data_IF_787514379256
#
_entry.id   IF_787514379256
#
_cell.length_a   1.000
_cell.length_b   1.000
_cell.length_c   1.000
_cell.angle_alpha   90.00
_cell.angle_beta   90.00
_cell.angle_gamma   90.00
#
_symmetry.space_group_name_H-M   'P 1'
#
loop_
_entity.id
_entity.type
_entity.pdbx_description
1 polymer ?
#
# COMPACT_ATOMS: atom_id res chain seq x y z
N UNK A 1 -4.40 -17.55 9.98
CA UNK A 1 -3.03 -18.38 8.76
C UNK A 1 -4.01 -19.97 9.08
N UNK A 2 -3.79 -21.01 7.88
CA UNK A 2 -3.66 -22.34 8.38
C UNK A 2 -2.29 -22.43 8.98
N UNK A 3 -2.70 -23.06 10.08
CA UNK A 3 -1.33 -23.45 10.82
C UNK A 3 -0.52 -24.31 10.22
N UNK A 4 -0.53 -24.65 8.97
CA UNK A 4 0.27 -25.78 8.03
C UNK A 4 1.40 -24.92 7.82
N UNK A 5 2.51 -26.20 8.71
CA UNK A 5 3.92 -26.15 8.51
C UNK A 5 4.29 -26.98 6.87
N UNK A 6 3.48 -27.44 6.21
CA UNK A 6 3.26 -28.17 5.14
C UNK A 6 4.50 -27.51 4.19
N UNK A 7 4.87 -28.26 3.53
CA UNK A 7 6.02 -27.78 2.51
C UNK A 7 5.51 -27.33 1.17
N UNK A 8 5.49 -26.55 0.16
CA UNK A 8 5.28 -26.36 -0.83
C UNK A 8 5.50 -27.38 -1.71
N UNK A 9 4.71 -27.61 -2.86
CA UNK A 9 5.25 -29.34 -4.05
C UNK A 9 6.75 -28.90 -4.40
N UNK A 10 7.20 -28.57 -4.15
CA UNK A 10 8.91 -28.66 -4.51
C UNK A 10 9.17 -29.42 -3.68
N UNK A 11 9.29 -29.36 -2.40
CA UNK A 11 9.72 -29.89 -1.61
C UNK A 11 8.70 -31.00 -0.76
N UNK A 12 7.79 -31.57 -1.03
CA UNK A 12 6.87 -32.26 -0.75
C UNK A 12 7.58 -33.97 -0.31
N UNK A 13 8.71 -34.46 -1.32
CA UNK A 13 9.34 -35.20 -0.73
C UNK A 13 9.51 -35.39 0.45
N UNK A 14 10.20 -33.72 1.14
CA UNK A 14 10.64 -34.01 2.59
C UNK A 14 10.04 -33.76 3.54
N UNK A 15 8.77 -33.80 3.17
CA UNK A 15 7.75 -33.92 4.29
C UNK A 15 8.09 -34.93 5.82
N UNK A 16 8.74 -36.10 5.18
CA UNK A 16 8.81 -36.66 6.55
C UNK A 16 9.54 -36.10 7.39
N UNK A 17 10.40 -35.81 7.10
CA UNK A 17 11.95 -35.64 7.56
C UNK A 17 11.25 -34.36 8.26
N UNK A 18 12.49 -34.29 10.22
CA UNK A 18 11.93 -33.18 11.00
C UNK A 18 11.73 -31.70 10.52
N UNK A 19 12.87 -31.62 9.83
CA UNK A 19 12.21 -29.90 9.08
C UNK A 19 12.63 -30.60 7.40
N UNK A 20 11.37 -30.05 6.67
CA UNK A 20 11.32 -30.40 5.09
C UNK A 20 12.79 -28.98 4.60
N UNK A 21 12.91 -28.13 5.54
CA UNK A 21 14.36 -27.07 5.31
C UNK A 21 15.28 -27.58 4.74
N UNK A 22 16.00 -29.06 4.98
CA UNK A 22 17.01 -30.00 4.77
C UNK A 22 16.88 -30.01 3.64
N UNK A 23 15.71 -30.34 2.85
CA UNK A 23 15.53 -30.13 1.22
C UNK A 23 16.08 -29.16 0.47
N UNK A 24 16.13 -27.66 0.98
CA UNK A 24 16.12 -26.51 0.50
C UNK A 24 17.28 -26.47 0.10
N UNK A 25 17.79 -26.09 -1.13
CA UNK A 25 18.71 -26.51 -2.05
C UNK A 25 19.33 -24.74 -2.47
N UNK A 26 21.03 -24.66 -2.06
CA UNK A 26 21.07 -23.20 -2.56
C UNK A 26 20.77 -22.64 -3.71
N UNK A 27 20.29 -23.11 -4.51
CA UNK A 27 19.72 -22.60 -5.83
C UNK A 27 18.36 -22.01 -5.63
N UNK A 28 17.32 -22.95 -4.72
CA UNK A 28 15.67 -22.72 -4.21
C UNK A 28 16.29 -21.18 -3.56
N UNK A 29 16.74 -21.75 -2.66
CA UNK A 29 17.49 -20.17 -1.86
C UNK A 29 17.53 -18.99 -2.43
N UNK A 30 17.88 -19.00 -3.43
CA UNK A 30 18.95 -18.00 -4.44
C UNK A 30 17.90 -17.49 -5.52
N UNK A 31 16.98 -18.63 -6.05
CA UNK A 31 15.35 -18.41 -6.67
C UNK A 31 14.38 -17.14 -5.22
N UNK A 32 14.15 -18.23 -4.54
CA UNK A 32 12.81 -17.08 -3.92
C UNK A 32 13.88 -15.91 -3.24
N UNK A 33 14.68 -15.69 -3.01
CA UNK A 33 15.71 -13.77 -2.76
C UNK A 33 15.37 -13.12 -3.55
N UNK A 34 15.94 -13.74 -4.33
CA UNK A 34 16.19 -12.86 -5.45
C UNK A 34 14.62 -12.48 -6.08
N UNK A 35 13.71 -13.69 -6.51
CA UNK A 35 12.27 -13.03 -6.65
C UNK A 35 11.48 -12.11 -5.45
N UNK A 36 12.03 -11.91 -4.24
CA UNK A 36 11.97 -10.72 -3.30
C UNK A 36 12.40 -9.36 -3.71
N UNK A 37 13.81 -9.54 -3.54
CA UNK A 37 14.67 -8.21 -3.75
C UNK A 37 14.21 -7.08 -5.52
N UNK A 38 14.09 -8.70 -6.35
CA UNK A 38 13.16 -7.85 -7.51
C UNK A 38 11.93 -7.18 -7.67
N UNK A 39 11.12 -7.49 -6.64
CA UNK A 39 9.53 -7.36 -6.49
C UNK A 39 8.48 -6.69 -5.75
N UNK A 40 9.54 -6.79 -4.13
CA UNK A 40 8.98 -6.29 -3.23
C UNK A 40 10.25 -5.37 -2.68
N UNK A 41 11.31 -5.79 -2.63
CA UNK A 41 12.16 -4.59 -1.97
C UNK A 41 12.55 -3.17 -3.01
N UNK A 42 12.07 -3.13 -4.27
CA UNK A 42 12.62 -1.47 -4.91
C UNK A 42 10.89 -0.91 -3.88
N UNK A 43 9.84 -1.00 -3.74
CA UNK A 43 8.53 -0.54 -3.02
C UNK A 43 9.38 -0.48 -1.70
N UNK A 44 9.36 -1.05 -1.12
CA UNK A 44 9.83 -1.08 0.42
C UNK A 44 11.33 -1.62 0.81
N UNK A 45 11.90 -0.95 1.40
CA UNK A 45 13.26 -0.48 1.58
C UNK A 45 13.87 -1.57 3.05
N UNK A 46 13.40 -2.84 3.43
CA UNK A 46 13.50 -2.77 4.71
C UNK A 46 14.44 -3.18 4.88
N UNK A 47 15.16 -3.75 4.00
CA UNK A 47 16.25 -4.83 3.74
C UNK A 47 17.88 -4.14 2.72
N UNK A 48 18.85 -4.26 3.03
CA UNK A 48 19.85 -3.69 2.48
C UNK A 48 20.61 -5.23 1.88
N UNK A 49 20.48 -5.34 0.30
CA UNK A 49 20.53 -6.69 -0.77
C UNK A 49 21.77 -7.27 0.27
N UNK A 50 23.04 -6.42 -0.25
CA UNK A 50 24.15 -6.28 -0.17
C UNK A 50 24.51 -7.06 1.01
N UNK A 51 24.16 -6.66 2.39
CA UNK A 51 23.86 -7.31 3.83
C UNK A 51 23.26 -8.07 3.89
N UNK A 52 22.22 -8.51 3.43
CA UNK A 52 20.96 -9.52 2.92
C UNK A 52 21.77 -10.69 2.93
N UNK A 53 22.83 -10.78 1.54
CA UNK A 53 23.35 -11.71 0.50
C UNK A 53 24.77 -12.06 1.54
N UNK A 54 25.55 -11.13 1.92
CA UNK A 54 26.97 -11.40 2.41
C UNK A 54 26.84 -11.76 3.94
N UNK A 55 26.19 -11.16 4.49
CA UNK A 55 25.90 -11.51 6.26
C UNK A 55 24.87 -12.37 6.36
N UNK A 56 23.60 -12.12 6.46
CA UNK A 56 21.85 -12.30 6.64
C UNK A 56 21.98 -13.76 6.41
N UNK A 57 21.81 -13.96 4.93
CA UNK A 57 22.28 -15.47 4.48
C UNK A 57 22.97 -16.07 4.71
N UNK A 58 24.55 -15.84 4.73
CA UNK A 58 25.44 -16.48 5.24
C UNK A 58 25.57 -17.37 6.45
N UNK A 59 25.26 -16.09 7.92
CA UNK A 59 24.83 -16.75 9.23
C UNK A 59 23.70 -17.41 9.24
N UNK A 60 22.56 -17.24 8.31
CA UNK A 60 21.71 -18.46 8.39
C UNK A 60 21.87 -20.00 8.03
N UNK A 61 22.97 -20.21 6.67
CA UNK A 61 23.59 -21.38 6.22
C UNK A 61 24.49 -21.74 7.03
N UNK A 62 25.38 -21.17 7.70
CA UNK A 62 26.59 -21.50 8.66
C UNK A 62 26.04 -22.02 9.76
N UNK A 63 24.58 -21.76 10.22
CA UNK A 63 24.19 -22.61 11.62
C UNK A 63 22.82 -23.65 11.08
N UNK A 64 23.11 -23.94 9.58
CA UNK A 64 21.92 -24.93 9.27
C UNK A 64 20.37 -24.20 9.39
N UNK A 65 20.16 -23.25 9.64
CA UNK A 65 18.98 -22.38 9.94
C UNK A 65 17.89 -22.57 11.19
N UNK A 66 19.30 -22.84 11.87
CA UNK A 66 18.75 -22.64 12.98
C UNK A 66 18.14 -21.40 13.63
N UNK A 67 17.52 -21.40 15.38
CA UNK A 67 16.89 -20.07 15.01
C UNK A 67 18.15 -19.11 16.08
N UNK A 68 17.45 -17.73 14.94
CA UNK A 68 18.64 -16.79 15.04
C UNK A 68 17.85 -15.59 14.22
N UNK A 69 18.12 -14.74 14.01
CA UNK A 69 17.19 -13.41 13.44
C UNK A 69 17.67 -13.65 11.91
N UNK A 70 19.04 -13.86 11.68
CA UNK A 70 19.57 -14.10 10.33
C UNK A 70 18.30 -15.48 9.62
N UNK A 71 18.09 -16.46 10.70
CA UNK A 71 16.94 -17.55 9.77
C UNK A 71 15.74 -16.91 9.76
N UNK A 72 15.51 -16.32 10.17
CA UNK A 72 13.95 -15.36 10.72
C UNK A 72 13.69 -14.87 9.43
N UNK A 73 14.81 -14.16 9.15
CA UNK A 73 14.33 -12.87 8.17
C UNK A 73 15.07 -13.64 6.87
N UNK A 74 15.51 -14.47 6.73
CA UNK A 74 15.74 -15.38 5.52
C UNK A 74 14.38 -16.21 4.89
N UNK A 75 13.91 -16.92 6.31
CA UNK A 75 12.40 -17.76 6.17
C UNK A 75 11.41 -16.68 5.68
N UNK A 76 11.25 -14.91 6.20
CA UNK A 76 10.15 -14.25 5.50
C UNK A 76 10.67 -13.98 4.48
N UNK A 77 12.24 -13.71 3.80
CA UNK A 77 12.36 -12.98 2.65
C UNK A 77 11.53 -14.37 1.64
N UNK A 78 12.09 -15.69 2.00
CA UNK A 78 11.95 -16.86 1.47
C UNK A 78 10.29 -17.26 0.88
N UNK A 79 9.23 -16.74 2.34
CA UNK A 79 8.28 -16.57 2.10
C UNK A 79 7.31 -15.64 0.69
N UNK A 80 7.93 -14.13 1.29
CA UNK A 80 7.87 -13.35 0.12
C UNK A 80 7.83 -13.90 -1.27
N UNK A 81 9.37 -14.14 -0.97
CA UNK A 81 9.63 -14.62 -2.59
C UNK A 81 9.23 -15.66 -3.35
N UNK A 82 8.55 -16.52 -2.50
CA UNK A 82 7.97 -17.83 -3.39
C UNK A 82 6.32 -17.07 -3.60
N UNK A 83 6.07 -15.61 -3.12
CA UNK A 83 4.65 -15.29 -3.99
C UNK A 83 5.21 -14.69 -5.02
N UNK A 84 6.04 -14.10 -5.33
CA UNK A 84 6.68 -13.47 -6.48
C UNK A 84 7.07 -14.62 -7.42
N UNK A 85 8.09 -15.71 -6.89
CA UNK A 85 8.16 -16.81 -7.93
C UNK A 85 6.89 -17.41 -8.78
N UNK A 86 6.01 -17.62 -7.71
CA UNK A 86 4.85 -18.17 -7.91
C UNK A 86 3.86 -17.24 -9.70
N UNK A 87 4.05 -16.42 -9.28
CA UNK A 87 3.48 -15.05 -10.07
C UNK A 87 4.68 -14.89 -11.69
N UNK A 88 5.84 -15.64 -11.24
CA UNK A 88 6.68 -15.30 -12.62
C UNK A 88 6.79 -16.62 -13.36
N UNK A 89 5.80 -17.59 -12.88
CA UNK A 89 5.66 -19.00 -13.90
C UNK A 89 6.07 -20.18 -12.79
N UNK A 90 6.50 -19.85 -11.07
CA UNK A 90 7.56 -21.69 -10.62
C UNK A 90 6.22 -21.87 -9.59
N UNK A 91 5.24 -22.69 -10.35
CA UNK A 91 3.91 -22.99 -9.77
C UNK A 91 3.77 -23.90 -8.67
N UNK A 92 5.26 -25.01 -8.34
CA UNK A 92 6.22 -25.44 -7.98
C UNK A 92 5.96 -25.54 -5.98
N UNK A 93 6.40 -24.15 -6.22
CA UNK A 93 6.00 -22.85 -5.01
C UNK A 93 4.95 -23.04 -3.90
N UNK A 94 3.80 -23.65 -4.85
CA UNK A 94 2.29 -23.55 -4.01
C UNK A 94 2.12 -24.88 -3.60
N UNK A 95 1.85 -24.96 -2.18
CA UNK A 95 1.27 -26.31 -2.06
C UNK A 95 0.07 -27.19 -2.53
N UNK A 96 -1.12 -26.33 -2.24
CA UNK A 96 -2.11 -26.62 -2.78
C UNK A 96 -3.51 -25.52 -3.36
N UNK A 97 -3.30 -24.81 -2.92
CA UNK A 97 -4.00 -23.37 -3.13
C UNK A 97 -2.89 -22.27 -3.61
N UNK A 98 -3.35 -21.30 -4.21
CA UNK A 98 -2.68 -19.86 -4.35
C UNK A 98 -2.64 -19.30 -3.40
N UNK A 99 -3.72 -19.17 -2.21
CA UNK A 99 -3.25 -18.77 -1.39
C UNK A 99 -2.46 -19.15 -0.16
N UNK A 100 -2.26 -20.49 -0.21
CA UNK A 100 -1.14 -21.48 0.61
C UNK A 100 0.28 -21.11 0.23
N UNK A 101 0.85 -20.71 -1.36
CA UNK A 101 2.27 -19.83 -1.28
C UNK A 101 3.16 -19.09 -0.54
N UNK A 102 4.01 -19.91 -0.10
CA UNK A 102 4.89 -19.13 0.71
C UNK A 102 4.93 -19.04 2.60
N UNK A 103 3.17 -19.71 2.42
CA UNK A 103 2.87 -19.95 3.85
C UNK A 103 3.25 -20.62 5.03
N UNK A 104 4.23 -22.08 4.61
CA UNK A 104 4.84 -22.99 4.87
C UNK A 104 6.35 -22.30 5.72
N UNK A 105 7.25 -21.27 4.77
CA UNK A 105 8.44 -20.13 5.32
C UNK A 105 7.52 -19.61 6.24
N UNK A 106 6.53 -18.84 5.94
CA UNK A 106 6.56 -17.73 6.95
C UNK A 106 5.77 -18.63 7.93
N UNK A 107 5.28 -19.39 8.62
CA UNK A 107 4.91 -19.94 9.43
C UNK A 107 5.98 -20.65 10.76
N UNK A 108 7.19 -21.34 9.91
CA UNK A 108 8.19 -21.72 10.41
C UNK A 108 8.98 -19.82 10.78
N UNK A 109 8.52 -18.63 10.30
CA UNK A 109 9.90 -17.90 10.83
C UNK A 109 8.47 -17.02 11.97
N UNK A 110 7.23 -17.24 11.76
CA UNK A 110 6.46 -16.98 12.89
C UNK A 110 6.67 -17.33 13.87
N UNK A 111 6.82 -18.90 13.99
CA UNK A 111 6.92 -19.78 15.54
C UNK A 111 8.48 -19.18 15.60
N UNK A 112 9.48 -19.27 15.57
CA UNK A 112 10.71 -19.07 15.75
C UNK A 112 10.95 -17.28 16.46
N UNK A 113 10.29 -16.51 15.73
CA UNK A 113 9.98 -15.07 16.05
C UNK A 113 9.30 -14.80 17.29
N UNK A 114 8.24 -15.93 17.60
CA UNK A 114 7.65 -15.53 19.17
C UNK A 114 8.47 -15.68 20.01
N UNK A 115 9.56 -16.54 19.94
CA UNK A 115 10.44 -16.83 21.44
C UNK A 115 11.94 -15.71 20.92
N UNK A 116 12.31 -14.99 19.18
CA UNK A 116 13.06 -14.22 19.61
C UNK A 116 12.84 -12.51 19.80
N UNK A 117 11.42 -12.06 19.63
CA UNK A 117 10.91 -11.38 19.64
C UNK A 117 11.29 -10.62 20.93
N UNK A 118 11.93 -9.12 20.67
CA UNK A 118 12.12 -8.19 22.08
C UNK A 118 11.90 -6.98 21.52
N UNK A 119 12.50 -5.71 22.57
CA UNK A 119 13.22 -4.67 21.65
C UNK A 119 14.63 -3.71 21.34
N UNK A 120 14.40 -4.60 20.04
CA UNK A 120 15.23 -4.35 19.25
C UNK A 120 15.02 -4.38 17.73
N UNK A 121 16.19 -3.60 16.99
CA UNK A 121 16.02 -3.42 15.71
C UNK A 121 15.91 -4.72 14.53
N UNK A 122 16.12 -6.09 14.89
CA UNK A 122 16.12 -7.09 14.37
C UNK A 122 14.60 -7.44 14.27
N UNK A 123 13.98 -7.26 15.37
CA UNK A 123 12.56 -7.30 15.69
C UNK A 123 11.69 -6.52 14.94
N UNK A 124 12.01 -5.50 14.59
CA UNK A 124 11.71 -4.32 13.84
C UNK A 124 11.61 -4.43 12.54
N UNK A 125 12.41 -5.17 11.72
CA UNK A 125 13.02 -5.53 10.52
C UNK A 125 11.91 -7.18 10.04
N UNK A 126 11.80 -7.42 11.24
CA UNK A 126 10.95 -9.27 10.72
C UNK A 126 9.70 -8.63 11.47
N UNK A 127 8.99 -7.86 12.08
CA UNK A 127 7.77 -7.46 11.92
C UNK A 127 7.22 -6.96 10.81
N UNK A 128 8.60 -5.50 10.38
CA UNK A 128 8.17 -4.99 9.03
C UNK A 128 7.57 -6.17 8.06
N UNK A 129 8.85 -7.01 7.57
CA UNK A 129 8.94 -8.35 6.31
C UNK A 129 7.03 -9.01 6.92
N UNK A 130 7.48 -9.25 7.77
CA UNK A 130 5.71 -9.74 8.26
C UNK A 130 4.60 -8.96 7.82
N UNK A 131 4.71 -7.83 8.00
CA UNK A 131 3.82 -7.06 7.53
C UNK A 131 3.25 -6.82 6.23
N UNK A 132 4.34 -6.97 5.43
CA UNK A 132 5.03 -6.97 3.72
C UNK A 132 3.91 -8.68 3.35
N UNK A 133 4.30 -9.54 4.16
CA UNK A 133 3.83 -10.56 3.57
C UNK A 133 1.86 -11.10 4.05
N UNK A 134 1.61 -10.41 4.90
CA UNK A 134 0.15 -10.16 5.15
C UNK A 134 -0.41 -9.23 4.42
N UNK A 135 0.27 -8.32 4.23
CA UNK A 135 -0.48 -7.02 3.15
C UNK A 135 -0.43 -8.13 1.65
N UNK A 136 0.68 -8.53 1.47
CA UNK A 136 0.05 -9.63 0.05
C UNK A 136 -0.67 -10.66 -0.27
N UNK A 137 -0.83 -11.09 0.89
CA UNK A 137 -2.30 -12.14 1.25
C UNK A 137 -3.34 -10.82 1.45
N UNK A 138 -3.45 -9.69 1.60
CA UNK A 138 -4.74 -8.85 1.85
C UNK A 138 -5.27 -9.29 3.39
N UNK A 139 -4.58 -9.99 3.94
CA UNK A 139 -4.90 -9.59 5.70
C UNK A 139 -4.65 -8.72 5.94
N UNK A 140 -5.80 -7.65 6.33
CA UNK A 140 -5.75 -6.18 6.55
C UNK A 140 -5.30 -6.24 8.00
N UNK A 141 -5.99 -7.17 9.08
CA UNK A 141 -6.19 -7.26 10.16
C UNK A 141 -4.64 -7.13 11.10
N UNK A 142 -4.38 -8.82 10.33
CA UNK A 142 -2.67 -8.87 10.56
C UNK A 142 -1.97 -8.30 10.24
N UNK A 143 -1.91 -7.44 8.99
CA UNK A 143 -0.92 -7.07 8.59
C UNK A 143 -0.48 -5.70 9.78
N UNK A 144 -1.88 -4.82 10.07
CA UNK A 144 -2.10 -4.02 11.42
C UNK A 144 -1.35 -4.39 12.21
N UNK A 145 -1.92 -5.30 13.01
CA UNK A 145 -1.18 -6.05 14.11
C UNK A 145 0.21 -6.24 14.30
N UNK A 146 0.86 -6.58 13.28
CA UNK A 146 2.70 -6.69 13.27
C UNK A 146 3.07 -5.36 13.12
N UNK A 147 2.71 -4.67 11.91
CA UNK A 147 2.99 -2.82 11.75
C UNK A 147 2.85 -2.55 13.15
N UNK A 148 1.89 -2.45 13.98
CA UNK A 148 1.48 -1.59 15.04
C UNK A 148 2.55 -1.96 15.84
N UNK A 149 2.99 -3.48 16.17
CA UNK A 149 3.70 -3.72 16.82
C UNK A 149 4.94 -3.56 16.53
N UNK A 150 5.38 -3.01 15.63
CA UNK A 150 6.94 -2.63 15.33
C UNK A 150 7.16 -1.31 15.54
N UNK A 151 5.78 -0.60 15.46
CA UNK A 151 5.76 1.17 16.01
C UNK A 151 5.53 0.68 17.11
N UNK A 152 5.25 0.13 18.19
CA UNK A 152 5.56 0.23 19.48
C UNK A 152 6.92 -0.02 20.08
N UNK A 153 7.49 -1.37 19.21
CA UNK A 153 8.92 -1.67 19.60
C UNK A 153 10.23 -0.46 19.19
N UNK A 154 9.42 0.35 17.62
CA UNK A 154 10.57 1.69 17.66
C UNK A 154 9.92 2.93 18.82
N UNK A 155 8.92 3.06 18.92
CA UNK A 155 8.34 3.94 20.04
C UNK A 155 9.45 3.65 21.35
N UNK A 156 9.61 2.30 21.90
CA UNK A 156 10.79 1.96 22.60
C UNK A 156 11.66 2.31 22.57
N UNK A 157 12.57 1.91 21.35
CA UNK A 157 14.00 2.40 20.98
C UNK A 157 14.37 3.25 20.57
N UNK A 158 13.68 4.05 20.18
CA UNK A 158 13.93 5.87 19.72
C UNK A 158 14.21 6.35 21.02
N UNK A 159 13.73 6.73 21.98
CA UNK A 159 14.00 7.38 23.58
C UNK A 159 15.47 6.61 24.39
N UNK A 160 15.38 5.80 24.23
CA UNK A 160 17.03 4.64 24.14
C UNK A 160 17.98 5.32 23.59
N UNK A 161 18.03 5.38 22.30
CA UNK A 161 19.12 5.75 21.22
C UNK A 161 19.40 7.07 21.18
N UNK A 162 19.97 7.77 21.64
CA UNK A 162 20.53 9.18 21.78
C UNK A 162 20.46 9.49 20.36
N UNK A 163 21.09 8.68 19.15
CA UNK A 163 21.42 9.21 17.79
C UNK A 163 20.69 7.96 17.36
N UNK A 164 19.93 8.17 16.29
CA UNK A 164 19.59 6.83 15.24
C UNK A 164 20.53 7.09 13.87
N UNK A 165 20.73 5.67 13.47
CA UNK A 165 21.99 5.85 12.19
C UNK A 165 20.87 5.79 11.31
N UNK A 166 21.37 5.91 9.90
CA UNK A 166 20.41 5.89 8.84
C UNK A 166 19.53 4.72 8.43
N UNK A 167 20.10 3.67 9.14
CA UNK A 167 19.28 2.49 8.80
C UNK A 167 18.22 2.50 9.88
N UNK A 168 18.19 2.61 11.03
CA UNK A 168 16.90 3.01 12.18
C UNK A 168 16.21 3.94 11.54
N UNK A 169 16.27 5.19 11.10
CA UNK A 169 15.57 6.19 10.41
C UNK A 169 14.75 5.38 9.13
N UNK A 170 15.28 4.49 8.35
CA UNK A 170 14.81 4.03 7.15
C UNK A 170 13.78 3.19 7.81
N UNK A 171 13.88 2.05 8.77
CA UNK A 171 12.69 1.94 9.78
C UNK A 171 12.11 1.95 10.20
N UNK A 172 12.41 3.53 11.07
CA UNK A 172 10.64 4.12 11.08
C UNK A 172 10.09 4.97 10.08
N UNK A 173 10.73 4.59 9.34
CA UNK A 173 9.63 5.66 8.13
C UNK A 173 9.45 4.79 7.33
N UNK A 174 9.65 3.64 6.95
CA UNK A 174 8.98 1.98 6.65
C UNK A 174 7.64 2.28 7.70
N UNK A 175 7.84 1.68 8.68
CA UNK A 175 6.67 1.25 10.20
C UNK A 175 5.77 2.50 9.84
N UNK A 176 6.36 3.55 9.95
CA UNK A 176 5.35 4.94 9.90
C UNK A 176 4.41 4.97 8.61
N UNK A 177 4.93 4.52 6.94
CA UNK A 177 4.28 4.31 5.89
C UNK A 177 3.25 3.25 6.07
N UNK A 178 3.40 2.19 6.46
CA UNK A 178 3.07 1.07 6.42
C UNK A 178 1.88 1.04 7.59
N UNK A 179 1.59 1.74 8.73
CA UNK A 179 1.18 2.16 9.67
C UNK A 179 0.03 3.25 9.36
N UNK A 180 0.85 4.24 8.89
CA UNK A 180 -0.29 5.60 7.95
C UNK A 180 -1.28 4.92 7.11
N UNK A 181 -0.64 4.01 6.08
CA UNK A 181 -1.76 4.04 5.13
C UNK A 181 -2.94 2.70 5.57
N UNK A 182 -2.34 2.27 6.76
CA UNK A 182 -3.36 1.30 6.96
C UNK A 182 -5.05 2.15 7.65
N UNK A 183 -4.42 2.73 8.59
CA UNK A 183 -5.05 3.79 9.28
C UNK A 183 -5.65 4.67 8.87
N UNK A 184 -5.16 4.81 7.70
CA UNK A 184 -6.23 5.90 6.53
C UNK A 184 -7.33 5.45 5.74
N UNK A 185 -7.73 4.04 6.02
CA UNK A 185 -8.21 3.14 5.33
C UNK A 185 -9.41 2.38 6.32
N UNK A 186 -8.72 2.56 7.45
CA UNK A 186 -9.49 1.34 8.59
C UNK A 186 -9.57 1.99 9.64
N UNK A 187 -10.44 2.59 10.91
CA UNK A 187 -10.39 2.46 11.90
C UNK A 187 -9.80 1.98 12.79
N UNK A 188 -8.25 1.26 13.01
CA UNK A 188 -7.38 0.52 13.84
C UNK A 188 -7.04 1.83 14.34
N UNK A 189 -6.70 1.60 15.83
CA UNK A 189 -6.02 2.32 16.82
C UNK A 189 -4.59 2.60 16.53
N UNK A 190 -4.21 4.08 16.52
CA UNK A 190 -2.81 4.70 16.17
C UNK A 190 -1.91 3.92 17.17
N UNK A 191 -0.51 3.60 16.71
CA UNK A 191 0.65 3.49 18.05
C UNK A 191 0.88 4.84 18.41
N UNK A 192 0.80 6.40 17.70
CA UNK A 192 1.67 7.27 17.98
C UNK A 192 3.07 7.03 17.58
N UNK A 193 3.65 6.62 16.47
CA UNK A 193 5.16 6.73 16.08
C UNK A 193 4.64 8.03 15.51
N UNK A 194 3.60 8.70 14.43
CA UNK A 194 3.40 9.90 13.64
C UNK A 194 4.07 11.23 14.82
N UNK A 195 4.12 11.25 16.06
CA UNK A 195 4.53 12.35 16.76
C UNK A 195 5.40 12.47 16.22
N UNK A 196 6.63 11.49 16.58
CA UNK A 196 7.96 11.10 16.52
C UNK A 196 8.41 11.67 15.33
N UNK A 197 7.79 11.88 14.10
CA UNK A 197 8.09 12.28 12.36
C UNK A 197 8.71 13.32 12.13
N UNK A 198 8.68 14.59 13.32
CA UNK A 198 9.04 15.78 13.04
C UNK A 198 10.43 15.77 13.27
N UNK A 199 10.99 14.66 14.44
CA UNK A 199 12.21 14.91 14.97
C UNK A 199 13.36 13.76 14.43
N UNK A 200 12.52 12.68 13.53
CA UNK A 200 13.46 11.91 12.77
C UNK A 200 13.81 12.48 11.29
N UNK A 201 15.17 12.11 11.24
CA UNK A 201 15.87 12.71 10.11
C UNK A 201 15.49 11.70 9.01
N UNK A 202 14.96 11.86 7.53
CA UNK A 202 14.79 11.56 6.45
C UNK A 202 15.78 10.16 5.98
N UNK A 203 15.33 9.40 5.51
CA UNK A 203 16.49 8.45 5.50
C UNK A 203 17.27 8.51 4.09
N UNK A 204 18.61 9.03 4.06
CA UNK A 204 18.96 9.03 3.04
C UNK A 204 20.81 8.63 3.33
N UNK A 205 20.91 7.37 3.03
CA UNK A 205 21.77 6.03 2.95
C UNK A 205 22.60 7.27 2.74
N UNK A 206 24.25 6.70 3.35
CA UNK A 206 25.45 7.38 2.71
C UNK A 206 26.04 6.39 1.31
N UNK A 207 26.21 7.11 0.31
CA UNK A 207 26.71 6.49 -0.97
C UNK A 207 25.20 6.61 -2.30
N UNK A 208 24.17 7.20 -1.85
CA UNK A 208 23.19 6.97 -2.65
C UNK A 208 23.65 7.24 -3.88
N UNK A 209 24.53 8.26 -4.70
CA UNK A 209 24.95 8.86 -6.07
C UNK A 209 26.42 7.19 -6.06
N UNK A 210 26.34 6.39 -5.78
CA UNK A 210 27.26 5.53 -6.62
C UNK A 210 26.39 4.25 -7.12
N UNK A 211 25.54 4.21 -6.82
CA UNK A 211 24.69 3.20 -7.89
C UNK A 211 23.52 4.05 -8.17
N UNK A 212 23.20 4.00 -9.82
CA UNK A 212 21.41 5.20 -9.89
C UNK A 212 20.68 3.92 -9.59
N UNK A 213 20.94 3.26 -9.51
CA UNK A 213 19.38 2.06 -9.52
C UNK A 213 19.01 2.10 -7.73
N UNK A 214 19.92 1.86 -7.26
CA UNK A 214 19.56 2.73 -5.45
C UNK A 214 19.15 3.75 -5.81
N UNK A 215 19.83 4.89 -6.04
CA UNK A 215 19.50 6.30 -5.82
C UNK A 215 18.23 6.09 -6.51
N UNK A 216 17.70 5.72 -7.05
CA UNK A 216 16.22 6.05 -7.84
C UNK A 216 15.12 5.30 -6.48
N UNK A 217 15.38 3.73 -6.26
CA UNK A 217 14.63 3.34 -5.00
C UNK A 217 14.38 4.53 -3.41
N UNK A 218 15.45 4.97 -3.23
CA UNK A 218 15.74 6.26 -2.33
C UNK A 218 14.86 7.39 -2.72
N UNK A 219 15.07 8.24 -3.76
CA UNK A 219 14.06 9.18 -4.13
C UNK A 219 12.88 8.91 -4.20
N UNK A 220 12.78 7.31 -4.64
CA UNK A 220 11.04 6.98 -4.56
C UNK A 220 10.14 7.14 -2.99
N UNK A 221 11.02 6.44 -2.41
CA UNK A 221 10.76 6.15 -0.95
C UNK A 221 11.15 7.98 -0.30
N UNK A 222 11.35 8.58 -0.43
CA UNK A 222 11.56 9.86 -0.19
C UNK A 222 10.45 10.73 -0.62
N UNK A 223 9.97 10.47 -1.74
CA UNK A 223 8.72 11.09 -2.04
C UNK A 223 7.50 10.26 -2.06
N UNK A 224 7.28 8.99 -1.64
CA UNK A 224 6.15 8.83 -0.54
C UNK A 224 5.98 8.59 0.86
N UNK A 225 7.38 8.87 1.40
CA UNK A 225 7.19 9.87 2.66
C UNK A 225 6.38 11.07 2.37
N UNK A 226 7.01 12.20 1.50
CA UNK A 226 6.33 13.34 1.19
C UNK A 226 4.71 13.14 1.18
N UNK A 227 4.39 12.59 -0.06
CA UNK A 227 3.12 12.41 -0.45
C UNK A 227 2.47 12.00 0.63
N UNK A 228 2.72 10.78 1.64
CA UNK A 228 1.74 10.36 2.45
C UNK A 228 1.48 11.44 3.57
N UNK A 229 2.43 12.71 4.31
CA UNK A 229 2.65 13.60 5.11
C UNK A 229 1.63 14.98 4.25
N UNK A 230 1.37 14.72 3.04
CA UNK A 230 0.44 15.47 2.42
C UNK A 230 -0.97 15.16 2.57
N UNK A 231 -0.91 13.42 2.10
CA UNK A 231 -2.37 12.93 1.94
C UNK A 231 -2.66 13.06 3.48
N UNK A 232 -2.56 13.09 4.80
CA UNK A 232 -2.72 13.02 6.17
C UNK A 232 -3.39 14.63 6.33
N UNK A 233 -2.33 15.63 5.99
CA UNK A 233 -3.05 17.04 5.85
C UNK A 233 -4.43 17.30 5.00
N UNK A 234 -4.36 16.63 3.83
CA UNK A 234 -5.55 16.71 3.03
C UNK A 234 -6.65 16.47 3.77
N UNK A 235 -6.17 15.02 4.26
CA UNK A 235 -7.52 14.06 5.16
C UNK A 235 -7.91 15.27 6.38
N UNK A 236 -6.76 15.71 6.91
CA UNK A 236 -7.20 16.83 8.30
C UNK A 236 -8.16 18.08 8.21
N UNK A 237 -7.74 18.43 6.55
CA UNK A 237 -8.07 19.87 6.33
C UNK A 237 -9.64 19.75 6.25
N UNK A 238 -9.93 18.86 4.84
CA UNK A 238 -11.28 18.72 4.43
C UNK A 238 -11.74 18.07 5.65
N UNK A 239 -11.62 16.99 6.81
CA UNK A 239 -12.59 15.99 7.38
C UNK A 239 -12.34 16.34 8.65
N UNK A 240 -11.49 17.03 9.19
CA UNK A 240 -11.47 16.16 10.85
C UNK A 240 -11.55 17.86 11.43
N UNK A 241 -12.52 18.36 10.56
CA UNK A 241 -12.65 19.86 11.21
C UNK A 241 -14.11 20.32 12.40
N UNK A 242 -14.53 18.69 12.12
CA UNK A 242 -15.32 18.21 13.29
C UNK A 242 -15.62 18.40 15.02
N UNK A 243 -14.33 18.46 14.93
CA UNK A 243 -13.56 17.73 15.69
C UNK A 243 -13.42 19.22 17.40
N UNK A 244 -13.61 19.82 16.72
CA UNK A 244 -13.35 21.67 17.22
C UNK A 244 -14.59 22.20 18.03
N UNK A 245 -15.54 21.85 17.13
CA UNK A 245 -16.79 22.01 17.22
C UNK A 245 -18.02 21.86 18.43
N UNK A 246 -17.52 20.27 19.17
CA UNK A 246 -17.92 19.89 19.90
C UNK A 246 -18.09 20.29 21.53
N UNK A 247 -17.16 21.59 21.48
CA UNK A 247 -16.76 22.18 22.49
C UNK A 247 -17.99 23.48 22.83
N UNK A 248 -19.17 23.48 22.19
CA UNK A 248 -19.90 24.38 21.48
C UNK A 248 -21.41 23.87 22.09
N UNK A 249 -22.42 23.67 23.25
CA UNK A 249 -23.87 23.32 22.88
C UNK A 249 -24.35 21.90 23.07
N UNK A 250 -25.08 21.69 24.77
CA UNK A 250 -25.90 20.69 24.41
C UNK A 250 -26.93 20.94 23.46
N UNK A 251 -27.66 20.24 22.47
CA UNK A 251 -28.60 20.00 22.10
C UNK A 251 -28.84 18.85 21.38
N UNK A 252 -29.81 18.29 21.51
CA UNK A 252 -30.44 16.97 20.94
C UNK A 252 -30.38 15.94 19.80
N UNK A 253 -30.00 15.12 19.74
CA UNK A 253 -29.28 13.87 18.89
C UNK A 253 -30.80 13.73 17.57
N UNK A 254 -30.53 14.29 16.63
CA UNK A 254 -30.98 14.72 15.60
C UNK A 254 -30.32 14.50 14.12
N UNK A 255 -30.54 13.12 13.53
CA UNK A 255 -30.25 12.80 12.19
C UNK A 255 -28.94 14.05 11.84
N UNK A 256 -27.39 12.91 11.96
CA UNK A 256 -26.63 12.85 11.28
C UNK A 256 -26.30 14.47 10.28
N UNK A 257 -25.86 15.24 10.19
CA UNK A 257 -25.93 16.07 9.03
C UNK A 257 -24.68 15.91 8.40
N UNK A 258 -24.86 16.03 6.97
CA UNK A 258 -23.26 15.80 6.18
C UNK A 258 -22.29 17.33 6.48
N UNK A 259 -22.08 17.79 7.31
CA UNK A 259 -21.81 19.36 7.71
C UNK A 259 -20.29 19.29 6.93
N UNK A 260 -19.09 18.72 7.33
CA UNK A 260 -17.80 18.18 7.01
C UNK A 260 -17.71 18.33 5.57
N UNK A 261 -18.78 17.58 4.84
CA UNK A 261 -18.16 17.79 3.30
C UNK A 261 -18.60 18.95 2.73
N UNK A 262 -19.66 20.06 3.12
CA UNK A 262 -19.71 21.30 2.74
C UNK A 262 -19.34 22.13 3.67
N UNK A 263 -18.25 21.94 4.15
CA UNK A 263 -17.79 23.33 5.35
C UNK A 263 -15.87 23.28 4.59
N UNK A 264 -15.66 22.32 3.37
CA UNK A 264 -14.37 22.95 2.65
C UNK A 264 -14.74 23.88 1.23
N UNK A 265 -13.75 24.78 2.37
CA UNK A 265 -14.33 25.99 0.95
C UNK A 265 -13.44 26.37 -0.14
N UNK A 266 -13.89 26.71 -1.26
CA UNK A 266 -13.36 26.56 -3.04
C UNK A 266 -11.70 27.03 -2.37
N UNK A 267 -11.26 28.01 -1.36
CA UNK A 267 -10.08 28.31 -1.26
C UNK A 267 -9.42 27.46 -0.69
N UNK A 268 -9.84 26.54 0.49
CA UNK A 268 -9.12 24.86 1.26
C UNK A 268 -8.69 24.17 0.19
N UNK A 269 -9.88 23.98 -0.80
CA UNK A 269 -10.15 22.67 -2.08
C UNK A 269 -8.67 23.73 -3.17
N UNK A 270 -8.55 25.11 -3.83
CA UNK A 270 -7.59 25.39 -4.43
C UNK A 270 -5.76 25.09 -4.29
N UNK A 271 -6.02 25.60 -2.41
CA UNK A 271 -4.95 25.93 -1.98
C UNK A 271 -4.03 24.16 -1.65
N UNK A 272 -5.14 23.22 -1.28
CA UNK A 272 -4.54 21.58 -1.29
C UNK A 272 -4.20 21.40 -2.63
N UNK A 273 -4.97 21.71 -3.78
CA UNK A 273 -4.67 21.35 -5.51
C UNK A 273 -2.90 21.66 -6.17
N UNK A 274 -2.89 23.23 -5.11
CA UNK A 274 -1.63 23.84 -5.82
C UNK A 274 -0.77 23.47 -4.99
N UNK A 275 -0.32 22.19 -3.76
CA UNK A 275 0.32 22.00 -2.68
C UNK A 275 0.69 20.74 -3.59
N UNK A 276 -0.48 20.10 -3.84
CA UNK A 276 -0.74 18.51 -4.61
C UNK A 276 0.41 18.87 -5.52
N UNK A 277 0.18 19.61 -6.68
CA UNK A 277 0.69 20.21 -8.01
C UNK A 277 2.32 20.30 -7.70
N UNK A 278 2.50 21.36 -6.60
CA UNK A 278 3.90 21.58 -6.38
C UNK A 278 4.69 20.42 -6.17
N UNK A 279 4.15 19.11 -4.86
CA UNK A 279 4.07 18.05 -4.63
C UNK A 279 4.99 16.93 -6.34
N UNK A 280 4.07 17.05 -7.25
CA UNK A 280 4.35 16.51 -8.54
C UNK A 280 5.57 17.20 -9.79
N UNK A 281 5.51 18.79 -9.02
CA UNK A 281 6.48 19.50 -9.61
C UNK A 281 7.84 19.14 -9.24
N UNK A 282 8.00 18.89 -8.01
CA UNK A 282 9.23 18.69 -7.15
C UNK A 282 9.90 16.97 -7.15
N UNK A 283 9.10 16.77 -7.95
CA UNK A 283 9.76 14.64 -8.06
C UNK A 283 10.61 15.20 -9.06
N UNK A 284 12.01 14.10 -8.43
CA UNK A 284 13.24 13.96 -9.20
C UNK A 284 12.97 13.36 -10.30
N UNK A 285 14.48 13.48 -11.30
CA UNK A 285 14.07 12.79 -12.84
C UNK A 285 14.35 11.63 -12.78
N UNK A 286 13.54 10.98 -13.69
CA UNK A 286 12.72 9.66 -13.62
C UNK A 286 11.64 9.31 -12.57
N UNK A 287 10.79 10.02 -11.94
CA UNK A 287 9.80 9.87 -11.66
C UNK A 287 8.73 10.77 -11.75
N UNK A 288 9.38 11.88 -13.05
CA UNK A 288 8.32 12.52 -12.56
C UNK A 288 7.12 12.33 -14.06
N UNK A 289 6.24 12.87 -14.00
CA UNK A 289 4.97 12.51 -14.66
C UNK A 289 3.85 13.63 -14.82
N UNK A 290 3.18 13.44 -16.17
CA UNK A 290 1.86 14.59 -16.74
C UNK A 290 1.05 15.15 -15.45
N UNK A 291 0.76 16.06 -15.82
CA UNK A 291 -0.52 16.59 -14.97
C UNK A 291 -1.52 16.28 -15.22
N UNK A 292 -2.61 16.08 -14.50
CA UNK A 292 -3.96 15.25 -14.75
C UNK A 292 -4.35 16.08 -16.20
N UNK A 293 -4.83 17.16 -16.45
CA UNK A 293 -5.15 17.75 -18.33
C UNK A 293 -4.72 17.06 -19.11
N UNK A 294 -3.32 16.55 -18.80
CA UNK A 294 -2.41 16.13 -19.67
C UNK A 294 -2.54 14.50 -20.01
N UNK A 295 -2.64 13.82 -18.71
CA UNK A 295 -3.19 12.57 -18.51
C UNK A 295 -4.04 12.00 -18.98
N UNK A 296 -5.50 13.42 -18.96
CA UNK A 296 -6.94 12.64 -19.36
C UNK A 296 -6.86 12.63 -21.13
N UNK A 297 -5.91 12.96 -21.99
CA UNK A 297 -5.38 13.09 -23.13
C UNK A 297 -4.72 11.79 -23.95
N UNK A 298 -3.84 11.11 -23.40
CA UNK A 298 -3.33 10.01 -23.29
C UNK A 298 -4.39 8.71 -24.05
N UNK A 299 -3.74 8.48 -24.89
CA UNK A 299 -4.81 6.86 -25.63
C UNK A 299 -4.25 5.53 -24.86
N UNK A 300 -5.14 5.07 -24.08
CA UNK A 300 -5.61 4.07 -23.52
C UNK A 300 -4.60 2.77 -23.69
N UNK A 301 -3.97 2.60 -24.75
CA UNK A 301 -3.70 1.82 -25.71
C UNK A 301 -2.75 0.75 -25.44
N UNK A 302 -2.03 0.54 -23.72
CA UNK A 302 -1.13 -0.45 -23.48
C UNK A 302 -0.90 -0.91 -21.83
N UNK A 303 -2.41 -1.15 -21.69
CA UNK A 303 -2.59 -1.43 -20.18
C UNK A 303 -2.19 -2.99 -19.51
N UNK A 304 -1.89 -3.88 -20.82
CA UNK A 304 -1.86 -5.41 -20.15
C UNK A 304 -0.32 -5.51 -20.13
N UNK A 305 0.89 -4.70 -20.71
CA UNK A 305 1.72 -5.58 -20.22
C UNK A 305 2.89 -5.10 -18.89
N UNK A 306 3.59 -5.99 -18.58
CA UNK A 306 4.29 -5.92 -17.05
C UNK A 306 5.49 -4.73 -17.39
N UNK A 307 5.50 -3.98 -16.40
CA UNK A 307 5.88 -2.91 -16.17
C UNK A 307 7.43 -2.86 -15.81
N UNK A 308 8.62 -2.12 -16.37
CA UNK A 308 10.00 -2.16 -16.33
C UNK A 308 9.74 -1.55 -14.87
N UNK A 309 11.03 -2.10 -13.59
CA UNK A 309 10.80 -1.64 -11.99
C UNK A 309 10.54 0.00 -11.96
N UNK A 310 11.09 0.84 -12.86
CA UNK A 310 10.79 1.96 -13.12
C UNK A 310 9.54 2.61 -13.22
N UNK A 311 8.78 1.84 -14.40
CA UNK A 311 7.11 2.30 -14.22
C UNK A 311 6.81 2.27 -13.39
N UNK A 312 6.71 0.88 -12.41
CA UNK A 312 6.10 0.46 -11.55
C UNK A 312 6.06 1.38 -10.10
N UNK A 313 7.40 2.13 -9.71
CA UNK A 313 7.88 3.13 -8.70
C UNK A 313 6.96 4.11 -9.09
N UNK A 314 6.96 4.57 -10.16
CA UNK A 314 6.45 5.90 -11.25
C UNK A 314 4.88 5.40 -10.90
N UNK A 315 4.17 4.47 -11.46
CA UNK A 315 2.97 4.38 -11.28
C UNK A 315 2.56 4.09 -9.95
N UNK A 316 3.03 3.83 -8.87
CA UNK A 316 2.73 4.10 -7.73
C UNK A 316 2.41 5.46 -7.15
N UNK A 317 3.51 6.53 -7.28
CA UNK A 317 3.33 7.55 -6.98
C UNK A 317 1.96 8.40 -7.79
N UNK A 318 2.47 7.92 -9.09
CA UNK A 318 1.17 8.89 -9.84
C UNK A 318 -0.70 7.85 -9.21
N UNK A 319 -0.52 6.79 -8.58
CA UNK A 319 -1.72 6.57 -8.22
C UNK A 319 -1.91 6.90 -7.18
N UNK A 320 -1.14 7.52 -6.41
CA UNK A 320 -1.16 8.05 -4.85
C UNK A 320 -1.45 9.67 -5.32
N UNK A 321 -0.96 10.34 -6.10
CA UNK A 321 -1.28 11.72 -6.83
C UNK A 321 -3.03 11.38 -6.92
N UNK A 322 -3.40 10.96 -7.85
CA UNK A 322 -4.60 10.86 -8.35
C UNK A 322 -5.54 10.67 -7.31
N UNK A 323 -5.10 9.71 -6.26
CA UNK A 323 -6.04 9.18 -5.01
C UNK A 323 -6.24 10.58 -4.32
N UNK A 324 -4.81 11.49 -3.88
CA UNK A 324 -5.16 12.51 -3.36
C UNK A 324 -5.89 13.71 -4.22
N UNK A 325 -5.57 13.89 -5.30
CA UNK A 325 -6.51 14.88 -6.72
C UNK A 325 -8.31 14.60 -6.27
N UNK A 326 -8.68 13.07 -6.15
CA UNK A 326 -9.19 12.63 -6.20
C UNK A 326 -10.50 12.74 -4.89
N UNK A 327 -9.45 12.63 -3.85
CA UNK A 327 -10.02 13.19 -2.18
C UNK A 327 -10.23 14.86 -1.99
N UNK A 328 -8.90 15.70 -2.81
CA UNK A 328 -9.77 17.14 -2.79
C UNK A 328 -10.65 17.77 -3.61
N UNK A 329 -11.04 16.92 -4.79
CA UNK A 329 -12.33 17.12 -5.47
C UNK A 329 -13.49 16.69 -5.19
N UNK A 330 -13.21 15.66 -4.45
CA UNK A 330 -14.55 14.54 -3.72
C UNK A 330 -15.77 16.04 -3.30
N UNK A 331 -15.41 16.84 -2.62
CA UNK A 331 -16.92 17.72 -2.08
C UNK A 331 -17.51 18.31 -3.51
N UNK A 332 -16.82 18.33 -4.49
CA UNK A 332 -17.78 18.56 -5.80
C UNK A 332 -18.58 17.74 -5.65
N UNK A 333 -18.42 16.29 -6.28
CA UNK A 333 -19.37 14.98 -6.07
C UNK A 333 -20.36 15.38 -5.37
N UNK A 334 -20.22 16.01 -4.33
CA UNK A 334 -21.25 16.11 -2.89
C UNK A 334 -22.20 17.16 -4.14
N UNK A 335 -21.82 17.99 -4.26
CA UNK A 335 -22.98 19.39 -4.50
C UNK A 335 -23.35 18.87 -6.07
N UNK A 336 -22.87 18.40 -6.67
CA UNK A 336 -24.12 17.93 -8.14
C UNK A 336 -24.80 16.81 -7.78
N UNK A 337 -24.47 16.19 -7.25
CA UNK A 337 -25.43 14.98 -6.40
C UNK A 337 -26.63 15.57 -5.81
N UNK A 338 -26.07 16.27 -5.22
CA UNK A 338 -27.08 17.35 -3.82
C UNK A 338 -27.72 18.47 -4.78
N UNK A 339 -27.60 19.12 -5.75
CA UNK A 339 -27.90 20.10 -6.97
C UNK A 339 -29.04 19.46 -7.04
N UNK A 340 -30.73 20.23 -6.18
CA UNK A 340 -32.08 20.44 -6.75
C UNK A 340 -32.22 21.06 -8.02
N UNK A 341 -33.40 20.51 -8.98
CA UNK A 341 -34.15 20.62 -9.79
C UNK A 341 -34.50 21.93 -9.71
N UNK A 342 -33.67 22.91 -10.37
CA UNK A 342 -33.29 24.11 -10.46
C UNK A 342 -31.89 25.29 -10.06
N UNK A 343 -31.16 24.69 -9.21
CA UNK A 343 -30.34 25.16 -9.40
C UNK A 343 -29.47 25.19 -10.17
N UNK A 344 -28.68 25.95 -10.65
CA UNK A 344 -27.32 26.00 -11.94
C UNK A 344 -26.73 25.27 -11.62
N UNK A 345 -25.59 24.63 -12.17
CA UNK A 345 -24.49 24.11 -11.57
C UNK A 345 -23.25 24.78 -11.75
N UNK A 346 -22.41 25.56 -10.88
CA UNK A 346 -21.45 26.35 -11.93
C UNK A 346 -20.38 25.47 -12.55
N UNK A 347 -20.10 26.62 -13.28
CA UNK A 347 -18.87 25.53 -13.84
C UNK A 347 -17.47 25.26 -13.16
N UNK A 348 -17.47 25.62 -12.26
CA UNK A 348 -16.61 25.06 -11.39
C UNK A 348 -17.22 23.82 -10.32
N UNK A 349 -18.06 23.55 -10.11
CA UNK A 349 -18.89 22.82 -9.37
C UNK A 349 -18.85 21.22 -10.62
N UNK A 350 -18.57 21.74 -11.90
CA UNK A 350 -18.41 20.57 -13.06
C UNK A 350 -17.72 20.46 -12.93
N UNK A 351 -16.27 21.35 -13.55
CA UNK A 351 -14.89 20.96 -13.33
C UNK A 351 -14.31 19.91 -12.38
N UNK A 352 -14.83 20.34 -10.96
CA UNK A 352 -14.67 19.88 -10.06
C UNK A 352 -14.47 18.20 -9.49
N UNK A 353 -16.30 18.03 -10.42
CA UNK A 353 -16.60 16.96 -9.90
C UNK A 353 -15.78 15.81 -11.40
N UNK A 354 -15.99 16.35 -12.69
CA UNK A 354 -15.09 15.43 -13.33
C UNK A 354 -13.94 15.35 -13.11
N UNK A 355 -13.02 16.00 -12.45
CA UNK A 355 -11.47 16.53 -12.02
C UNK A 355 -11.65 14.90 -10.89
N UNK A 356 -12.59 15.13 -10.02
CA UNK A 356 -12.61 13.88 -8.52
C UNK A 356 -12.88 12.14 -9.47
N UNK A 357 -13.79 12.39 -10.15
CA UNK A 357 -14.16 10.78 -11.01
C UNK A 357 -12.96 10.51 -12.18
N UNK A 358 -12.19 11.55 -12.90
CA UNK A 358 -11.31 11.14 -13.44
C UNK A 358 -9.79 10.65 -12.99
N UNK A 359 -9.80 11.76 -11.59
CA UNK A 359 -8.68 10.92 -10.83
C UNK A 359 -8.48 9.81 -10.19
N UNK A 360 -9.92 9.53 -9.74
CA UNK A 360 -10.33 8.60 -9.10
C UNK A 360 -10.50 7.06 -9.99
N UNK A 361 -10.68 7.36 -11.56
CA UNK A 361 -9.96 6.31 -12.30
C UNK A 361 -8.77 6.17 -12.68
N UNK A 362 -7.93 7.45 -12.87
CA UNK A 362 -6.68 7.32 -12.85
C UNK A 362 -5.88 6.73 -12.01
N UNK A 363 -6.38 7.08 -10.66
CA UNK A 363 -5.64 6.37 -9.49
C UNK A 363 -5.64 4.80 -9.85
N UNK A 364 -7.12 4.02 -10.21
CA UNK A 364 -7.08 2.80 -10.19
C UNK A 364 -6.41 1.95 -10.99
N UNK A 365 -6.30 2.98 -12.88
CA UNK A 365 -5.48 2.46 -13.61
C UNK A 365 -3.55 2.65 -13.05
N UNK A 366 -3.49 3.59 -12.62
CA UNK A 366 -1.84 3.42 -12.11
C UNK A 366 -1.43 2.82 -11.48
N UNK A 367 -2.66 2.16 -10.22
CA UNK A 367 -2.00 1.22 -9.01
C UNK A 367 -1.01 0.18 -9.67
N UNK A 368 -1.29 -0.19 -10.71
CA UNK A 368 -0.54 -1.62 -11.47
C UNK A 368 -1.50 -2.69 -12.03
N UNK A 369 -2.74 -2.61 -11.06
CA UNK A 369 -3.85 -4.11 -11.12
C UNK A 369 -3.85 -4.42 -12.51
N UNK A 370 -3.79 -3.61 -13.92
CA UNK A 370 -3.98 -4.42 -15.14
C UNK A 370 -2.53 -4.81 -15.18
N UNK A 371 -1.08 -4.21 -14.89
CA UNK A 371 -0.05 -4.90 -15.62
C UNK A 371 0.85 -5.84 -14.25
N UNK A 372 0.33 -6.07 -13.44
CA UNK A 372 1.01 -6.56 -11.88
C UNK A 372 -0.17 -7.80 -11.23
N UNK A 373 0.12 -9.09 -11.12
CA UNK A 373 -0.85 -10.04 -10.36
C UNK A 373 -1.16 -9.06 -8.65
N UNK A 374 -2.33 -8.83 -8.37
CA UNK A 374 -2.32 -8.52 -7.01
C UNK A 374 -1.80 -8.47 -6.13
N UNK A 375 -0.74 -9.45 -5.92
CA UNK A 375 -0.38 -9.58 -4.31
C UNK A 375 1.01 -9.18 -4.50
N UNK A 376 1.35 -8.84 -5.83
CA UNK A 376 2.67 -8.11 -6.17
C UNK A 376 2.44 -6.69 -5.79
N UNK A 377 1.09 -6.06 -5.74
CA UNK A 377 0.76 -4.72 -5.97
C UNK A 377 1.65 -4.41 -4.47
N UNK A 378 2.27 -2.68 -4.75
CA UNK A 378 2.31 -2.19 -3.05
C UNK A 378 0.94 -1.73 -2.26
N UNK A 379 1.11 -2.52 -1.55
CA UNK A 379 -0.33 -2.81 -0.58
C UNK A 379 -1.62 -2.67 -1.56
N UNK A 380 -2.33 -3.99 -1.76
CA UNK A 380 -2.84 -4.69 -3.05
C UNK A 380 -4.96 -3.86 -2.40
N UNK A 381 -4.58 -3.69 -1.05
CA UNK A 381 -6.10 -3.25 -0.31
C UNK A 381 -6.57 -1.90 -0.88
N UNK A 382 -5.33 -0.95 -0.69
CA UNK A 382 -6.03 0.34 -1.24
C UNK A 382 -6.45 0.28 -2.80
N UNK A 383 -5.45 -1.18 -3.86
CA UNK A 383 -6.53 -0.75 -5.08
C UNK A 383 -7.75 -1.44 -5.42
N UNK A 384 -7.70 -2.69 -4.13
CA UNK A 384 -8.92 -2.50 -4.13
C UNK A 384 -10.31 -1.61 -3.61
N UNK A 385 -9.81 -0.86 -2.33
CA UNK A 385 -10.40 0.29 -1.43
C UNK A 385 -11.10 1.60 -2.78
N UNK A 386 -9.86 1.79 -3.40
CA UNK A 386 -9.62 2.71 -4.61
C UNK A 386 -10.60 2.47 -5.84
N UNK A 387 -10.68 1.12 -6.08
CA UNK A 387 -11.94 0.42 -7.18
C UNK A 387 -13.55 0.78 -6.53
N UNK A 388 -13.34 -0.05 -5.33
CA UNK A 388 -14.28 0.08 -4.58
C UNK A 388 -15.11 1.67 -4.28
N UNK A 389 -14.53 2.78 -3.98
CA UNK A 389 -15.26 3.73 -4.17
C UNK A 389 -15.32 4.68 -5.23
N UNK A 390 -14.39 4.31 -6.17
CA UNK A 390 -15.01 4.51 -7.84
C UNK A 390 -16.23 4.42 -8.05
N UNK A 391 -16.29 3.25 -7.90
CA UNK A 391 -17.56 1.91 -8.36
C UNK A 391 -18.84 2.56 -7.68
N UNK A 392 -18.73 2.56 -6.90
CA UNK A 392 -19.68 3.42 -5.53
C UNK A 392 -20.34 5.23 -6.13
N UNK A 393 -19.39 5.79 -6.54
CA UNK A 393 -19.66 7.03 -6.85
C UNK A 393 -20.04 7.10 -8.51
N UNK A 394 -19.72 5.51 -9.05
CA UNK A 394 -20.03 5.90 -10.91
C UNK A 394 -21.21 5.42 -10.58
N UNK A 395 -21.81 4.77 -9.45
CA UNK A 395 -23.15 4.17 -9.49
C UNK A 395 -23.75 4.82 -9.22
N UNK A 396 -23.30 5.94 -7.82
CA UNK A 396 -24.86 7.07 -7.95
C UNK A 396 -25.00 7.76 -9.11
N UNK A 397 -23.39 8.49 -9.39
CA UNK A 397 -23.83 9.04 -10.48
C UNK A 397 -24.94 8.69 -11.88
N UNK A 398 -24.87 7.61 -12.08
CA UNK A 398 -26.09 6.84 -13.20
C UNK A 398 -27.03 6.89 -12.68
N UNK A 399 -27.59 7.03 -11.38
CA UNK A 399 -28.74 6.87 -11.35
C UNK A 399 -29.49 8.21 -11.99
N UNK A 400 -28.73 9.14 -12.22
CA UNK A 400 -29.72 10.49 -12.78
C UNK A 400 -28.56 10.81 -14.30
N UNK A 401 -28.94 10.87 -15.52
CA UNK A 401 -28.71 11.33 -16.61
C UNK A 401 -27.70 12.26 -17.07
N UNK A 402 -28.63 13.11 -16.19
CA UNK A 402 -27.61 14.84 -15.97
C UNK A 402 -26.52 14.94 -15.35
N UNK A 403 -26.34 13.69 -14.83
CA UNK A 403 -24.81 13.84 -14.36
C UNK A 403 -23.62 12.99 -15.02
N UNK A 404 -23.99 12.34 -16.63
CA UNK A 404 -23.56 11.80 -17.01
C UNK A 404 -22.18 12.49 -17.39
N UNK A 405 -22.22 13.65 -17.57
CA UNK A 405 -21.02 14.83 -18.21
C UNK A 405 -20.06 14.27 -17.15
N UNK A 406 -20.09 14.35 -15.81
CA UNK A 406 -19.18 13.56 -15.02
C UNK A 406 -18.31 12.90 -14.98
N UNK A 407 -18.63 11.77 -15.73
CA UNK A 407 -18.21 10.27 -16.15
C UNK A 407 -16.76 10.63 -16.99
N UNK A 408 -15.38 10.18 -17.23
CA UNK A 408 -14.57 10.13 -17.97
C UNK A 408 -14.96 9.35 -19.14
N UNK A 409 -14.19 9.73 -20.76
CA UNK A 409 -14.65 8.92 -21.38
C UNK A 409 -14.53 7.41 -21.06
N UNK A 410 -13.65 6.74 -20.53
CA UNK A 410 -13.09 5.45 -20.66
C UNK A 410 -13.73 4.78 -19.10
N UNK A 411 -14.55 5.34 -18.63
CA UNK A 411 -15.20 4.86 -17.13
C UNK A 411 -15.65 3.95 -16.75
N UNK A 412 -15.88 3.36 -18.30
CA UNK A 412 -16.14 1.41 -18.41
C UNK A 412 -15.52 0.36 -18.00
N UNK A 413 -13.85 0.57 -18.02
CA UNK A 413 -12.58 0.31 -18.04
C UNK A 413 -12.73 -0.37 -16.42
N UNK A 414 -13.45 0.54 -15.64
CA UNK A 414 -13.50 -0.05 -13.47
C UNK A 414 -13.96 -1.37 -14.15
N UNK A 415 -15.34 -1.43 -14.53
CA UNK A 415 -15.47 -3.15 -14.96
C UNK A 415 -14.59 -4.02 -14.93
N UNK A 416 -13.70 -3.78 -15.94
CA UNK A 416 -12.24 -4.57 -16.22
C UNK A 416 -11.79 -4.64 -14.87
N UNK A 417 -11.30 -3.48 -14.53
CA UNK A 417 -10.63 -3.54 -13.03
C UNK A 417 -11.06 -4.60 -11.89
N UNK A 418 -12.74 -4.36 -12.34
CA UNK A 418 -13.74 -5.49 -11.36
C UNK A 418 -13.46 -6.48 -10.98
N UNK A 419 -13.51 -6.93 -12.25
CA UNK A 419 -13.55 -8.44 -12.68
C UNK A 419 -11.92 -9.27 -12.24
N UNK A 420 -11.01 -8.86 -12.22
CA UNK A 420 -9.89 -8.79 -11.55
C UNK A 420 -9.43 -8.77 -10.63
N UNK A 421 -10.22 -8.12 -9.33
CA UNK A 421 -10.17 -8.39 -8.11
C UNK A 421 -11.69 -9.61 -8.28
N UNK A 422 -12.73 -9.67 -8.45
CA UNK A 422 -14.12 -10.08 -7.96
C UNK A 422 -13.71 -11.94 -8.34
N UNK A 423 -12.94 -11.99 -8.53
CA UNK A 423 -12.07 -13.35 -9.03
C UNK A 423 -11.85 -13.87 -7.17
N UNK A 424 -10.08 -13.65 -7.81
CA UNK A 424 -9.18 -14.21 -6.58
C UNK A 424 -9.27 -13.38 -5.36
N UNK A 425 -10.03 -12.41 -5.28
CA UNK A 425 -9.74 -11.47 -3.73
C UNK A 425 -10.71 -12.22 -2.80
N UNK A 426 -11.87 -12.34 -3.00
CA UNK A 426 -13.17 -12.48 -2.75
C UNK A 426 -12.75 -13.62 -1.51
N UNK A 427 -12.05 -14.58 -1.52
CA UNK A 427 -11.76 -15.56 -0.49
C UNK A 427 -10.98 -15.19 0.21
N UNK A 428 -9.88 -14.33 -0.30
CA UNK A 428 -8.56 -13.93 0.15
C UNK A 428 -8.70 -12.78 1.58
N UNK A 429 -9.92 -11.98 1.25
CA UNK A 429 -10.13 -11.03 2.42
C UNK A 429 -11.76 -10.33 2.44
N UNK A 430 -11.90 -10.76 3.76
CA UNK A 430 -13.44 -10.31 4.02
C UNK A 430 -14.26 -9.27 3.90
N UNK A 431 -13.28 -8.13 3.48
CA UNK A 431 -13.05 -6.71 3.88
C UNK A 431 -13.28 -6.74 2.21
N UNK A 432 -12.84 -7.20 1.35
CA UNK A 432 -13.00 -6.72 -0.04
C UNK A 432 -14.15 -7.42 -0.95
N UNK A 433 -14.49 -8.87 0.20
CA UNK A 433 -15.56 -9.51 0.40
C UNK A 433 -16.93 -8.84 0.27
N UNK A 434 -16.93 -8.30 1.20
CA UNK A 434 -18.16 -7.40 1.63
C UNK A 434 -18.28 -5.75 0.83
N UNK A 435 -17.05 -5.26 0.84
CA UNK A 435 -17.37 -4.30 -0.39
C UNK A 435 -18.17 -4.68 -2.00
N UNK A 436 -17.78 -6.15 -2.04
CA UNK A 436 -18.34 -6.99 -3.45
C UNK A 436 -20.08 -6.73 -3.13
N UNK A 437 -20.23 -7.36 -2.06
CA UNK A 437 -21.91 -7.69 -1.73
C UNK A 437 -22.27 -6.39 -1.46
N UNK A 438 -21.87 -4.61 -1.17
CA UNK A 438 -22.36 -3.86 -0.78
C UNK A 438 -22.37 -3.05 -2.77
N UNK A 439 -21.41 -3.06 -3.70
CA UNK A 439 -21.71 -2.96 -5.05
C UNK A 439 -22.91 -3.94 -5.36
N UNK A 440 -23.45 -5.37 -5.42
CA UNK A 440 -23.70 -5.99 -6.18
C UNK A 440 -25.17 -5.33 -5.66
N UNK A 441 -25.42 -5.06 -4.65
CA UNK A 441 -26.87 -4.11 -4.34
C UNK A 441 -27.31 -2.54 -4.44
N UNK A 442 -26.07 -2.25 -5.19
CA UNK A 442 -26.54 -0.27 -5.88
C UNK A 442 -26.00 -1.04 -7.63
N UNK A 443 -26.19 -1.83 -7.96
CA UNK A 443 -26.32 -2.02 -9.51
C UNK A 443 -27.78 -2.69 -9.47
#
# INVERSE_FOLDING_TARGET
MSQSTAPPRRLEMFSGDQSWLSGLSLSDVHLLTKSYFENFHPSCLILDENVFYSDILSKALQINFAKDYSTCTVLLVCAIGSIAAYYSGHEEWCSSHEHDVGTGFFNLANEMFRDLEGANWSSVECLLLMGVFYSAKIRVYDAWQVSHRACCVILILVPLQGTLGARECQLFWIAYLHESQILAEFDFPASGLGKLASSIPLPLMPGVGTDPHYAQYQFFFLALISMRKLLNRILFHLYSREQNSENSSHDSPSAEKPTAFLSATPSIIHELDRQLEEWRVCLPSGLEFSAYSEAQQMDDQNFTQIRPIHERLRGNLMARYFAAKSIIHRPFIYRVLHCEHGNMLSEEDQIGAQTAIGSAFRCTFYSGIFHEPLPLLLHPINTCRSLFALEVQISLLLHRETLNFVLPKDWKMAGKAREIITGLTTEMSPTVSRDWEILQLLS
#
